data_IF_573803946457
#
_entry.id   IF_573803946457
#
_cell.length_a   1.000
_cell.length_b   1.000
_cell.length_c   1.000
_cell.angle_alpha   90.00
_cell.angle_beta   90.00
_cell.angle_gamma   90.00
#
_symmetry.space_group_name_H-M   'P 1'
#
loop_
_entity.id
_entity.type
_entity.pdbx_description
1 polymer ?
#
# COMPACT_ATOMS: atom_id res chain seq x y z
N UNK A 1 6.48 62.57 -6.32
CA UNK A 1 5.76 61.56 -7.28
C UNK A 1 5.10 60.32 -6.39
N UNK A 2 4.61 59.88 -6.51
CA UNK A 2 3.64 58.55 -5.64
C UNK A 2 3.88 57.82 -6.74
N UNK A 3 4.32 56.53 -6.76
CA UNK A 3 3.46 55.68 -6.61
C UNK A 3 3.27 54.30 -6.05
N UNK A 4 1.75 54.32 -5.45
CA UNK A 4 1.17 53.32 -5.20
C UNK A 4 2.02 52.04 -5.72
N UNK A 5 2.36 51.34 -5.00
CA UNK A 5 2.63 49.59 -5.39
C UNK A 5 2.05 49.26 -4.88
N UNK A 6 0.34 49.20 -4.83
CA UNK A 6 -0.83 48.33 -3.83
C UNK A 6 -0.26 47.06 -4.46
N UNK A 7 0.48 46.58 -3.68
CA UNK A 7 0.57 44.63 -4.12
C UNK A 7 -0.58 44.40 -3.29
N UNK A 8 -1.46 44.41 -3.62
CA UNK A 8 -2.92 43.42 -3.13
C UNK A 8 -2.49 42.09 -3.84
N UNK A 9 -1.80 41.47 -3.12
CA UNK A 9 -1.03 39.75 -3.65
C UNK A 9 -2.08 39.12 -2.20
N UNK A 10 -3.21 38.89 -2.44
CA UNK A 10 -4.30 38.59 -1.43
C UNK A 10 -3.47 36.78 -1.33
N UNK A 11 -3.01 36.35 -0.25
CA UNK A 11 -2.37 35.62 0.23
C UNK A 11 -3.56 34.48 0.44
N UNK A 12 -3.34 33.20 0.74
CA UNK A 12 -4.07 31.96 0.22
C UNK A 12 -3.29 30.88 1.37
N UNK A 13 -4.40 29.95 2.13
CA UNK A 13 -3.65 29.25 2.91
C UNK A 13 -4.04 28.23 1.74
N UNK A 14 -2.53 27.05 1.68
CA UNK A 14 -2.50 26.04 1.94
C UNK A 14 -3.14 25.11 1.61
N UNK A 15 -4.01 24.23 0.80
CA UNK A 15 -4.99 23.14 1.16
C UNK A 15 -4.15 21.63 1.44
N UNK A 16 -3.09 21.75 1.21
CA UNK A 16 -2.49 20.23 1.69
C UNK A 16 -1.52 20.45 2.97
N UNK A 17 -1.37 21.71 3.54
CA UNK A 17 -0.19 21.57 4.54
C UNK A 17 -0.65 23.10 6.02
N UNK A 18 -1.49 23.85 4.72
CA UNK A 18 -1.80 24.84 6.17
C UNK A 18 -1.07 26.29 5.79
N UNK A 19 0.27 26.22 5.16
CA UNK A 19 1.15 27.96 4.71
C UNK A 19 0.90 28.57 4.11
N UNK A 20 0.32 29.92 4.33
CA UNK A 20 0.80 31.01 4.01
C UNK A 20 1.51 31.14 2.25
N UNK A 21 0.51 31.66 1.68
CA UNK A 21 1.22 31.41 0.00
C UNK A 21 0.56 32.52 -0.66
N UNK A 22 1.76 33.29 -1.28
CA UNK A 22 1.32 34.74 -1.83
C UNK A 22 0.75 34.60 -3.61
N UNK A 23 -0.71 35.38 -3.49
CA UNK A 23 -1.35 35.14 -4.62
C UNK A 23 -0.26 35.10 -5.75
N UNK A 24 -0.79 34.44 -7.15
CA UNK A 24 -0.17 34.01 -8.23
C UNK A 24 1.21 32.65 -8.23
N UNK A 25 1.55 32.53 -6.46
CA UNK A 25 2.51 31.70 -6.82
C UNK A 25 2.31 30.18 -7.50
N UNK A 26 3.32 29.53 -7.99
CA UNK A 26 3.35 28.57 -9.13
C UNK A 26 3.26 26.94 -8.14
N UNK A 27 3.52 26.98 -6.98
CA UNK A 27 3.59 26.08 -5.86
C UNK A 27 4.16 26.61 -4.64
N UNK A 28 3.69 25.88 -3.27
CA UNK A 28 4.07 25.85 -1.97
C UNK A 28 5.40 26.09 -1.56
N UNK A 29 6.16 27.14 -1.14
CA UNK A 29 7.71 26.72 -0.58
C UNK A 29 7.87 26.09 0.34
N UNK A 30 6.40 25.55 1.45
CA UNK A 30 6.64 24.94 2.63
C UNK A 30 7.16 23.52 2.26
N UNK A 31 5.59 23.18 1.53
CA UNK A 31 5.60 21.79 1.41
C UNK A 31 5.59 21.15 -0.25
N UNK A 32 5.81 21.96 -1.37
CA UNK A 32 6.09 21.43 -2.95
C UNK A 32 4.68 21.87 -3.45
N UNK A 33 3.75 21.16 -2.69
CA UNK A 33 2.84 21.32 -3.64
C UNK A 33 1.69 22.31 -4.40
N UNK A 34 1.18 21.91 -5.35
CA UNK A 34 0.86 23.14 -6.64
C UNK A 34 -0.35 22.80 -7.25
N UNK A 35 -0.80 23.03 -8.19
CA UNK A 35 -2.19 23.05 -9.06
C UNK A 35 -1.97 21.40 -9.69
N UNK A 36 -1.06 21.02 -9.70
CA UNK A 36 -1.16 20.08 -10.59
C UNK A 36 -0.83 18.34 -9.13
N UNK A 37 -0.44 18.81 -8.09
CA UNK A 37 -0.11 17.97 -7.43
C UNK A 37 -0.50 18.16 -5.63
N UNK A 38 -1.79 19.01 -5.68
CA UNK A 38 -2.83 19.20 -4.09
C UNK A 38 -3.33 20.23 -4.16
N UNK A 39 -3.10 21.22 -4.62
CA UNK A 39 -4.50 22.62 -4.29
C UNK A 39 -5.09 22.79 -6.09
N UNK A 40 -5.11 22.79 -7.11
CA UNK A 40 -5.88 22.33 -8.37
C UNK A 40 -7.19 21.82 -7.84
N UNK A 41 -8.00 22.32 -8.47
CA UNK A 41 -9.59 21.74 -8.22
C UNK A 41 -9.94 20.64 -8.46
N UNK A 42 -8.73 19.65 -9.67
CA UNK A 42 -8.79 18.84 -10.42
C UNK A 42 -8.07 17.82 -9.54
N UNK A 43 -9.04 16.92 -8.38
CA UNK A 43 -8.66 15.73 -7.44
C UNK A 43 -8.07 14.69 -8.69
N UNK A 44 -7.62 14.90 -10.00
CA UNK A 44 -6.92 13.73 -10.77
C UNK A 44 -6.39 12.40 -9.38
N UNK A 45 -6.78 12.27 -9.26
CA UNK A 45 -6.30 10.54 -8.54
C UNK A 45 -7.01 9.86 -9.55
N UNK A 46 -6.42 9.90 -10.78
CA UNK A 46 -6.45 8.69 -11.07
C UNK A 46 -5.90 7.61 -10.36
N UNK A 47 -6.15 7.44 -9.21
CA UNK A 47 -5.62 6.44 -8.60
C UNK A 47 -7.11 5.23 -8.64
N UNK A 48 -6.60 4.79 -9.67
CA UNK A 48 -7.46 2.99 -10.60
C UNK A 48 -7.31 2.37 -9.34
N UNK A 49 -7.76 2.76 -8.17
CA UNK A 49 -8.26 1.52 -7.25
C UNK A 49 -9.61 0.93 -7.81
N UNK A 50 -9.45 -0.22 -8.01
CA UNK A 50 -10.75 -0.88 -8.73
C UNK A 50 -11.24 -1.80 -7.26
N UNK A 51 -12.43 -0.82 -7.11
CA UNK A 51 -13.12 -1.08 -5.60
C UNK A 51 -13.18 -2.37 -5.34
N UNK A 52 -13.42 -3.27 -5.54
CA UNK A 52 -13.54 -4.86 -5.77
C UNK A 52 -11.89 -6.01 -5.02
N UNK A 53 -10.79 -4.90 -5.88
CA UNK A 53 -10.08 -5.52 -5.15
C UNK A 53 -9.09 -4.64 -4.08
N UNK A 54 -9.52 -5.22 -2.86
CA UNK A 54 -8.51 -5.16 -1.10
C UNK A 54 -6.90 -5.10 -1.63
N UNK A 55 -6.17 -3.85 -1.31
CA UNK A 55 -4.65 -3.94 -1.85
C UNK A 55 -4.14 -4.81 -0.46
N UNK A 56 -3.46 -6.51 -1.64
CA UNK A 56 -2.91 -7.70 -0.72
C UNK A 56 -1.42 -7.09 0.05
N UNK A 57 -1.60 -6.66 0.82
CA UNK A 57 -0.11 -5.94 1.91
C UNK A 57 0.70 -7.07 1.67
N UNK A 58 0.16 -8.24 1.99
CA UNK A 58 1.38 -9.83 1.71
C UNK A 58 1.72 -9.85 0.82
N UNK A 59 0.71 -10.20 -0.16
CA UNK A 59 1.53 -10.44 -1.38
C UNK A 59 2.58 -9.38 -1.88
N UNK A 60 1.94 -8.32 -2.01
CA UNK A 60 3.16 -6.92 -2.63
C UNK A 60 4.30 -7.24 -1.46
N UNK A 61 4.47 -7.79 -0.47
CA UNK A 61 5.78 -7.79 0.82
C UNK A 61 6.70 -8.93 -0.24
N UNK A 62 5.47 -10.22 -0.27
CA UNK A 62 6.31 -11.32 -0.57
C UNK A 62 6.86 -11.34 -1.95
N UNK A 63 6.37 -10.60 -3.11
CA UNK A 63 6.76 -9.81 -4.27
C UNK A 63 8.01 -8.82 -3.92
N UNK A 64 8.11 -7.46 -3.45
CA UNK A 64 8.75 -6.78 -3.39
C UNK A 64 10.19 -6.75 -2.60
N UNK A 65 9.83 -7.50 -1.06
CA UNK A 65 10.46 -7.93 -0.20
C UNK A 65 10.69 -8.67 0.60
N UNK A 66 11.20 -10.28 -0.16
CA UNK A 66 10.89 -11.43 0.39
C UNK A 66 12.04 -11.28 1.53
N UNK A 67 12.73 -10.85 1.98
CA UNK A 67 13.55 -10.94 3.47
C UNK A 67 12.33 -10.76 4.34
N UNK A 68 11.01 -9.67 4.44
CA UNK A 68 10.29 -9.43 5.21
C UNK A 68 8.83 -9.67 5.21
N UNK A 69 8.88 -11.04 4.31
CA UNK A 69 7.23 -12.00 3.89
C UNK A 69 7.11 -12.70 5.10
N UNK A 70 5.82 -12.34 5.87
CA UNK A 70 5.54 -12.84 7.03
C UNK A 70 5.29 -14.68 6.60
N UNK A 71 5.79 -15.31 7.78
CA UNK A 71 6.34 -16.98 7.77
C UNK A 71 4.83 -17.49 7.52
N UNK A 72 3.41 -16.80 7.17
CA UNK A 72 2.27 -16.57 7.24
C UNK A 72 1.94 -18.44 6.35
N UNK A 73 1.54 -19.26 7.20
CA UNK A 73 1.06 -20.57 6.73
C UNK A 73 1.39 -21.19 5.22
N UNK A 74 3.12 -21.21 5.52
CA UNK A 74 3.36 -22.11 4.35
C UNK A 74 2.68 -23.76 4.89
N UNK A 75 1.53 -24.12 4.44
CA UNK A 75 1.55 -25.20 4.04
C UNK A 75 1.92 -25.79 3.13
N UNK A 76 3.23 -25.83 3.14
CA UNK A 76 4.20 -26.36 1.88
C UNK A 76 4.02 -27.61 1.58
N UNK A 77 3.56 -28.07 0.36
CA UNK A 77 2.94 -29.31 0.19
C UNK A 77 3.75 -30.80 0.92
N UNK A 78 4.96 -31.10 0.94
CA UNK A 78 5.25 -31.26 1.91
C UNK A 78 4.50 -32.17 3.06
N UNK A 79 4.21 -31.15 4.09
CA UNK A 79 2.73 -31.27 4.93
C UNK A 79 1.75 -32.32 4.37
N UNK A 80 1.48 -31.93 3.59
CA UNK A 80 0.35 -32.91 3.12
C UNK A 80 0.92 -34.32 2.75
N UNK A 81 2.00 -34.42 2.50
CA UNK A 81 2.40 -35.58 2.18
C UNK A 81 3.63 -36.57 3.09
N UNK A 82 3.60 -35.81 4.26
CA UNK A 82 3.86 -36.19 5.23
C UNK A 82 3.01 -36.90 5.84
N UNK A 83 1.77 -35.83 6.19
CA UNK A 83 0.61 -36.80 6.81
C UNK A 83 -0.18 -37.94 6.28
N UNK A 84 0.02 -38.66 4.72
CA UNK A 84 -0.39 -39.31 3.91
C UNK A 84 0.25 -40.07 4.00
N UNK A 85 1.82 -40.14 4.12
CA UNK A 85 2.84 -41.23 4.49
C UNK A 85 2.73 -42.16 6.08
N UNK A 86 2.66 -40.56 6.62
CA UNK A 86 1.94 -41.33 8.53
C UNK A 86 0.58 -42.10 7.97
N UNK A 87 -0.65 -41.91 7.75
CA UNK A 87 -1.53 -42.24 7.68
C UNK A 87 -1.01 -44.12 7.23
N UNK A 88 -0.99 -43.76 5.34
CA UNK A 88 -0.37 -45.30 5.04
C UNK A 88 0.40 -46.33 6.08
N UNK A 89 1.56 -45.56 6.72
CA UNK A 89 2.13 -46.11 7.82
C UNK A 89 1.55 -47.08 8.89
N UNK A 90 0.65 -45.99 9.38
CA UNK A 90 -0.58 -46.43 10.31
C UNK A 90 -1.39 -48.16 10.07
N UNK A 91 -1.99 -47.63 8.86
CA UNK A 91 -2.66 -48.81 8.55
C UNK A 91 -1.80 -49.99 7.96
N UNK A 92 -0.75 -49.82 7.32
CA UNK A 92 0.14 -51.03 7.37
C UNK A 92 0.19 -51.76 8.61
N UNK A 93 0.47 -51.00 9.70
CA UNK A 93 1.13 -51.19 10.99
C UNK A 93 -0.12 -52.30 11.43
N UNK A 94 -1.54 -51.34 11.60
CA UNK A 94 -3.04 -51.91 12.08
C UNK A 94 -3.08 -53.43 11.49
N UNK A 95 -2.92 -53.21 10.13
CA UNK A 95 -2.92 -54.32 9.40
C UNK A 95 -2.28 -55.74 9.59
N UNK A 96 -0.76 -55.36 9.69
CA UNK A 96 0.33 -56.42 10.34
C UNK A 96 -0.02 -56.66 11.47
N UNK A 97 -0.69 -55.75 12.57
CA UNK A 97 -1.14 -55.96 13.91
C UNK A 97 -2.51 -56.93 14.26
N UNK A 98 -3.43 -56.81 13.51
CA UNK A 98 -4.70 -57.52 13.26
C UNK A 98 -4.55 -58.83 12.55
N UNK A 99 -3.51 -59.06 11.64
CA UNK A 99 -3.97 -59.87 10.42
C UNK A 99 -2.91 -61.38 10.86
N UNK A 100 -2.28 -61.20 12.32
CA UNK A 100 -1.84 -62.69 12.67
C UNK A 100 -2.59 -62.63 14.09
#
# INVERSE_FOLDING_TARGET
MSTEFESDSDGFLCPNCGAEVAGGATFCRECGASDDTGWGEEDDVDANYDEDDDFDYDEFIGREFPQHAPDGMRVTGKQLVIRVIAVILCLCLLWLGLGF
#
